data_IF_841126865984
#
_entry.id   IF_841126865984
#
_cell.length_a   1.000
_cell.length_b   1.000
_cell.length_c   1.000
_cell.angle_alpha   90.00
_cell.angle_beta   90.00
_cell.angle_gamma   90.00
#
_symmetry.space_group_name_H-M   'P 1'
#
loop_
_entity.id
_entity.type
_entity.pdbx_description
1 polymer ?
#
# COMPACT_ATOMS: atom_id res chain seq x y z
N UNK A 1 -14.30 16.98 -7.61
CA UNK A 1 -13.40 17.88 -6.97
C UNK A 1 -12.13 17.22 -6.65
N UNK A 2 -11.56 17.56 -7.20
CA UNK A 2 -10.03 16.70 -7.04
C UNK A 2 -9.47 16.98 -5.82
N UNK A 3 -9.39 16.17 -5.29
CA UNK A 3 -8.34 16.28 -4.22
C UNK A 3 -6.99 16.57 -4.21
N UNK A 4 -6.23 17.81 -4.96
CA UNK A 4 -5.49 18.34 -5.08
C UNK A 4 -4.11 18.79 -3.80
N UNK A 5 -3.82 17.55 -3.05
CA UNK A 5 -3.30 17.81 -1.15
C UNK A 5 -3.01 15.86 -1.51
N UNK A 6 -3.12 14.98 -2.30
CA UNK A 6 -1.80 14.01 -2.07
C UNK A 6 -0.97 14.23 -1.78
N UNK A 7 -0.22 13.78 -0.27
CA UNK A 7 1.08 14.01 -0.33
C UNK A 7 2.11 13.07 -1.14
N UNK A 8 1.25 12.53 -1.74
CA UNK A 8 2.19 11.41 -3.00
C UNK A 8 3.14 11.87 -3.58
N UNK A 9 2.03 13.19 -4.74
CA UNK A 9 2.50 13.37 -6.00
C UNK A 9 4.23 13.62 -6.01
N UNK A 10 4.89 14.67 -5.28
CA UNK A 10 6.29 15.01 -5.03
C UNK A 10 7.36 13.83 -5.02
N UNK A 11 6.64 12.62 -4.04
CA UNK A 11 7.44 11.87 -3.77
C UNK A 11 7.46 10.55 -4.69
N UNK A 12 6.18 10.43 -5.33
CA UNK A 12 5.74 9.20 -6.11
C UNK A 12 6.97 8.84 -6.47
N UNK A 13 8.12 9.11 -7.64
CA UNK A 13 8.58 8.74 -8.37
C UNK A 13 9.76 7.90 -7.02
N UNK A 14 10.15 8.54 -6.50
CA UNK A 14 11.11 7.82 -5.31
C UNK A 14 10.37 6.71 -4.66
N UNK A 15 8.90 6.88 -4.33
CA UNK A 15 8.38 5.55 -3.72
C UNK A 15 8.17 4.50 -4.69
N UNK A 16 7.93 4.76 -6.06
CA UNK A 16 8.22 3.76 -7.11
C UNK A 16 9.42 3.06 -7.07
N UNK A 17 10.64 3.80 -6.95
CA UNK A 17 12.01 2.97 -7.00
C UNK A 17 12.23 2.52 -6.15
N UNK A 18 11.85 2.41 -4.73
CA UNK A 18 12.09 2.23 -3.39
C UNK A 18 10.98 0.49 -3.62
N UNK A 19 10.08 0.94 -4.29
CA UNK A 19 8.70 -0.58 -4.18
C UNK A 19 9.01 -1.35 -5.18
N UNK A 20 9.85 -1.01 -6.13
CA UNK A 20 9.82 -2.77 -7.20
C UNK A 20 11.40 -2.75 -6.97
N UNK A 21 12.65 -1.84 -5.95
CA UNK A 21 13.72 -2.68 -4.99
C UNK A 21 13.32 -3.45 -4.31
N UNK A 22 12.13 -3.30 -3.39
CA UNK A 22 11.75 -3.86 -2.14
C UNK A 22 12.61 -3.38 -1.00
N UNK A 23 13.29 -1.95 -0.93
CA UNK A 23 13.79 -1.63 -0.14
C UNK A 23 13.31 -1.18 1.48
N UNK A 24 14.16 -2.03 1.91
CA UNK A 24 14.27 -1.60 3.39
C UNK A 24 13.57 -0.64 3.58
N UNK A 25 14.21 0.95 3.10
CA UNK A 25 13.89 2.10 2.97
C UNK A 25 12.63 2.97 3.00
N UNK A 26 11.96 1.86 2.26
CA UNK A 26 10.40 1.96 1.52
C UNK A 26 9.42 2.78 2.82
N UNK A 27 9.41 2.19 3.60
CA UNK A 27 8.15 2.45 4.98
C UNK A 27 8.87 3.64 5.72
N UNK A 28 10.10 4.06 5.67
CA UNK A 28 10.88 5.22 6.25
C UNK A 28 10.51 6.27 5.42
N UNK A 29 11.22 6.37 4.35
CA UNK A 29 10.58 7.42 3.31
C UNK A 29 8.85 7.38 3.24
N UNK A 30 8.36 6.67 2.94
CA UNK A 30 6.99 6.78 2.90
C UNK A 30 6.20 7.84 4.25
N UNK A 31 6.80 7.40 5.55
CA UNK A 31 5.75 7.92 6.84
C UNK A 31 7.00 9.14 6.91
N UNK A 32 7.76 9.62 6.27
CA UNK A 32 8.43 10.77 6.31
C UNK A 32 8.29 11.68 5.82
N UNK A 33 8.10 11.48 4.33
CA UNK A 33 7.59 11.74 3.43
C UNK A 33 5.59 11.81 2.29
N UNK A 34 5.11 11.16 2.99
CA UNK A 34 3.49 10.69 2.69
C UNK A 34 3.02 10.71 4.14
N UNK A 35 3.29 11.08 5.03
CA UNK A 35 2.79 10.98 5.99
C UNK A 35 1.07 10.40 6.61
N UNK A 36 0.41 11.16 5.79
CA UNK A 36 -0.93 11.56 6.14
C UNK A 36 -1.51 9.71 5.14
N UNK A 37 -1.13 9.12 4.61
CA UNK A 37 -1.49 7.99 3.86
C UNK A 37 -0.97 6.98 4.97
N UNK A 38 -0.16 6.67 5.84
CA UNK A 38 0.26 5.88 6.99
C UNK A 38 -0.69 6.23 7.61
N UNK A 39 -0.60 7.23 8.16
CA UNK A 39 -1.55 8.16 9.25
C UNK A 39 -3.06 7.22 8.97
N UNK A 40 -3.77 7.64 8.15
CA UNK A 40 -5.27 7.29 7.81
C UNK A 40 -4.96 5.72 8.00
N UNK A 41 -3.93 4.85 7.62
CA UNK A 41 -4.22 3.44 7.67
C UNK A 41 -4.15 3.07 9.36
N UNK A 42 -3.49 3.93 10.01
CA UNK A 42 -3.27 3.81 11.64
C UNK A 42 -4.18 3.88 12.06
N UNK A 43 -4.68 5.14 12.02
CA UNK A 43 -6.33 5.31 12.75
C UNK A 43 -7.24 4.57 12.35
N UNK A 44 -7.47 3.74 11.47
CA UNK A 44 -8.38 3.00 11.11
C UNK A 44 -8.15 1.64 11.43
N UNK A 45 -6.51 1.05 11.29
CA UNK A 45 -6.15 -0.54 12.07
C UNK A 45 -5.03 0.38 12.64
N UNK A 46 -4.35 0.72 14.34
CA UNK A 46 -3.61 0.79 14.81
C UNK A 46 -2.53 -0.76 14.90
N UNK A 47 -3.44 -1.57 14.72
CA UNK A 47 -2.49 -2.56 14.71
C UNK A 47 -1.90 -3.20 13.32
N UNK A 48 -2.13 -2.72 12.75
CA UNK A 48 -0.78 -3.18 11.05
C UNK A 48 0.12 -2.60 11.54
N UNK A 49 0.77 -4.26 11.26
CA UNK A 49 2.40 -4.47 11.40
C UNK A 49 3.27 -3.94 9.93
N UNK A 50 4.50 -3.50 10.44
CA UNK A 50 5.49 -3.28 9.20
C UNK A 50 5.45 -3.65 7.77
N UNK A 51 5.08 -4.83 8.10
CA UNK A 51 4.98 -5.58 6.30
C UNK A 51 3.89 -5.75 5.76
N UNK A 52 2.27 -5.35 6.64
CA UNK A 52 1.27 -5.10 6.17
C UNK A 52 1.27 -3.86 5.60
N UNK A 53 1.92 -2.32 6.23
CA UNK A 53 1.97 -1.30 6.11
C UNK A 53 2.79 -1.36 4.19
N UNK A 54 3.66 -2.07 4.42
CA UNK A 54 4.34 -2.12 2.85
C UNK A 54 3.44 -2.43 1.78
N UNK A 55 2.46 -3.74 2.08
CA UNK A 55 1.52 -4.20 1.26
C UNK A 55 1.08 -3.10 0.86
N UNK A 56 0.54 -2.23 1.70
CA UNK A 56 -0.76 -1.20 1.13
C UNK A 56 -0.40 0.02 0.58
N UNK A 57 1.34 0.00 0.44
CA UNK A 57 2.06 0.77 -0.14
C UNK A 57 2.11 0.29 -1.41
N UNK A 58 2.52 -0.88 -1.84
CA UNK A 58 1.81 -1.46 -3.16
C UNK A 58 0.71 -1.34 -3.73
N UNK A 59 -0.49 -1.54 -3.05
CA UNK A 59 -1.80 -1.27 -3.55
C UNK A 59 -1.97 0.03 -3.83
N UNK A 60 -2.01 1.23 -3.12
CA UNK A 60 -2.10 2.64 -3.38
C UNK A 60 -1.29 3.00 -4.51
N UNK A 61 -0.27 1.87 -5.11
CA UNK A 61 1.00 2.39 -6.28
C UNK A 61 0.06 1.71 -7.29
N UNK A 62 -1.22 0.79 -7.33
CA UNK A 62 -2.04 0.29 -7.60
C UNK A 62 -1.15 -0.68 -8.58
N UNK A 63 -0.15 -1.32 -7.88
CA UNK A 63 0.88 -2.96 -8.44
C UNK A 63 -0.17 -3.76 -8.48
N UNK A 64 0.08 -4.61 -9.66
CA UNK A 64 -1.03 -5.88 -9.52
C UNK A 64 -0.27 -7.24 -8.90
N UNK A 65 -1.04 -8.49 -8.91
CA UNK A 65 -0.34 -9.97 -8.22
C UNK A 65 0.75 -10.12 -8.66
N UNK A 66 0.82 -10.27 -10.29
CA UNK A 66 2.18 -10.74 -10.52
C UNK A 66 3.85 -9.62 -10.15
N UNK A 67 3.08 -8.30 -10.46
CA UNK A 67 3.94 -7.68 -10.14
C UNK A 67 4.85 -7.27 -8.54
N UNK A 68 3.66 -7.29 -7.50
CA UNK A 68 4.09 -7.25 -6.34
C UNK A 68 4.37 -8.93 -6.17
N UNK A 69 4.32 -9.95 -6.44
CA UNK A 69 5.22 -11.35 -6.67
C UNK A 69 6.81 -10.91 -7.07
N UNK A 70 6.58 -10.72 -8.07
CA UNK A 70 8.00 -10.45 -8.45
C UNK A 70 8.78 -9.45 -7.58
N UNK A 71 8.69 -8.55 -6.94
CA UNK A 71 9.18 -7.71 -6.37
C UNK A 71 9.31 -8.40 -4.69
N UNK A 72 8.58 -9.24 -4.00
CA UNK A 72 8.37 -10.08 -3.06
C UNK A 72 9.09 -10.83 -3.11
N UNK A 73 9.80 -11.83 -4.38
CA UNK A 73 10.44 -12.64 -4.54
C UNK A 73 9.34 -13.93 -4.17
N UNK A 74 8.15 -13.96 -4.26
CA UNK A 74 6.62 -14.68 -4.02
C UNK A 74 5.97 -15.48 -4.97
N UNK A 75 5.18 -16.59 -4.59
CA UNK A 75 3.93 -16.58 -5.63
C UNK A 75 2.98 -15.62 -5.50
N UNK A 76 2.32 -15.96 -6.85
CA UNK A 76 1.21 -14.85 -7.02
C UNK A 76 -0.05 -15.31 -5.96
N UNK A 77 0.31 -16.39 -5.67
CA UNK A 77 -1.20 -17.34 -4.78
C UNK A 77 -0.81 -16.73 -3.34
N UNK A 78 0.37 -16.46 -3.07
CA UNK A 78 0.71 -16.12 -1.74
C UNK A 78 0.41 -14.57 -1.57
N UNK A 79 0.57 -13.56 -2.65
CA UNK A 79 -0.51 -12.10 -2.87
C UNK A 79 -1.53 -12.38 -2.82
N UNK A 80 -2.20 -13.06 -3.17
CA UNK A 80 -3.76 -13.11 -3.56
C UNK A 80 -3.92 -13.51 -1.99
N UNK A 81 -3.49 -14.60 -1.17
CA UNK A 81 -3.82 -14.92 0.40
C UNK A 81 -3.48 -13.73 1.08
N UNK A 82 -2.44 -12.75 0.55
CA UNK A 82 -2.45 -11.51 1.61
C UNK A 82 -3.00 -10.49 1.41
N UNK A 83 -4.23 -10.36 0.13
CA UNK A 83 -4.66 -9.59 -0.09
C UNK A 83 -6.13 -9.70 0.13
N UNK A 84 -6.45 -11.17 0.19
CA UNK A 84 -7.96 -11.59 0.88
C UNK A 84 -7.73 -11.01 2.72
N UNK A 85 -6.50 -11.79 3.58
CA UNK A 85 -5.97 -11.61 4.78
C UNK A 85 -6.45 -9.53 4.98
N UNK A 86 -5.38 -9.27 4.34
CA UNK A 86 -5.65 -7.08 4.36
C UNK A 86 -7.34 -6.61 4.21
N UNK A 87 -7.95 -7.35 3.26
CA UNK A 87 -9.25 -6.71 3.53
C UNK A 87 -9.99 -7.02 4.78
N UNK A 88 -9.83 -8.31 5.14
CA UNK A 88 -10.95 -8.37 6.97
C UNK A 88 -9.86 -7.73 7.86
N UNK A 89 -8.96 -7.60 7.31
CA UNK A 89 -8.11 -6.38 9.03
C UNK A 89 -8.10 -5.16 8.58
N UNK A 90 -8.46 -4.90 7.49
CA UNK A 90 -9.15 -3.36 7.02
C UNK A 90 -10.56 -3.10 7.25
N UNK A 91 -11.64 -4.22 7.24
CA UNK A 91 -12.95 -4.11 7.06
C UNK A 91 -12.98 -3.42 5.66
N UNK A 92 -12.72 -4.07 5.11
CA UNK A 92 -12.86 -3.50 3.82
C UNK A 92 -14.08 -4.63 2.66
N UNK A 93 -15.53 -3.95 2.79
CA UNK A 93 -16.49 -5.33 2.09
C UNK A 93 -15.90 -5.55 0.50
N UNK A 94 -16.47 -7.01 0.47
CA UNK A 94 -16.25 -7.45 -0.79
C UNK A 94 -16.43 -7.06 -1.74
N UNK A 95 -17.45 -6.30 -1.83
CA UNK A 95 -18.55 -5.17 -3.54
C UNK A 95 -17.38 -4.32 -3.41
N UNK A 96 -16.43 -3.92 -2.69
CA UNK A 96 -15.79 -2.44 -3.00
C UNK A 96 -14.22 -3.06 -4.11
N UNK A 97 -14.24 -2.63 -5.18
CA UNK A 97 -12.41 -2.61 -5.72
C UNK A 97 -11.15 -2.29 -4.77
N UNK A 98 -10.46 -2.93 -4.41
CA UNK A 98 -9.47 -2.53 -3.79
C UNK A 98 -8.64 -1.61 -3.80
N UNK A 99 -8.08 -1.47 -4.91
CA UNK A 99 -7.41 -0.21 -5.48
C UNK A 99 -8.23 1.19 -5.34
N UNK A 100 -9.01 1.21 -5.98
CA UNK A 100 -9.92 2.41 -5.61
C UNK A 100 -10.31 2.88 -4.26
N UNK A 101 -10.30 1.43 -3.24
CA UNK A 101 -10.15 1.70 -2.03
C UNK A 101 -9.40 2.67 -1.13
N UNK A 102 -7.57 2.02 -1.52
CA UNK A 102 -6.48 3.02 -1.34
C UNK A 102 -6.54 4.22 -2.09
N UNK A 103 -7.26 4.37 -3.27
CA UNK A 103 -7.16 5.52 -4.02
C UNK A 103 -7.93 6.74 -3.20
N UNK A 104 -8.94 6.47 -2.82
CA UNK A 104 -9.77 6.95 -1.54
C UNK A 104 -9.04 7.42 -0.09
N UNK A 105 -8.10 6.78 0.05
CA UNK A 105 -7.54 6.92 1.33
C UNK A 105 -6.91 8.33 0.98
#
# INVERSE_FOLDING_TARGET
>A
MNNKFDDWDDVKSKIIVLAEKNSPLLIKTVKLSAPVFCSKLLIRQPKLVRTELTFCIYLKLKYNTKEIAKFLNVSPKAIQNRKNRLRKKLNIASSLDLYQWFDSL
#
